data_IF_950304418673
#
_entry.id   IF_950304418673
#
_cell.length_a   1.000
_cell.length_b   1.000
_cell.length_c   1.000
_cell.angle_alpha   90.00
_cell.angle_beta   90.00
_cell.angle_gamma   90.00
#
_symmetry.space_group_name_H-M   'P 1'
#
loop_
_entity.id
_entity.type
_entity.pdbx_description
1 polymer ?
#
# COMPACT_ATOMS: atom_id res chain seq x y z
N UNK A 1 1.65 -10.57 17.75
CA UNK A 1 0.85 -9.73 16.54
C UNK A 1 1.19 -8.56 16.72
N UNK A 2 1.38 -7.79 15.54
CA UNK A 2 1.35 -6.55 15.57
C UNK A 2 0.35 -6.06 16.11
N UNK A 3 0.06 -5.24 17.35
CA UNK A 3 -0.89 -4.75 17.87
C UNK A 3 -1.55 -3.25 17.36
N UNK A 4 -2.24 -3.51 16.35
CA UNK A 4 -3.15 -2.54 15.81
C UNK A 4 -4.31 -2.96 15.63
N UNK A 5 -4.84 -1.33 15.82
CA UNK A 5 -6.96 -1.71 15.62
C UNK A 5 -7.25 -1.71 14.44
N UNK A 6 -8.08 -2.92 14.33
CA UNK A 6 -8.89 -2.78 13.17
C UNK A 6 -10.10 -2.05 12.97
N UNK A 7 -10.68 -1.53 12.01
CA UNK A 7 -11.40 -0.80 11.58
C UNK A 7 -13.04 -1.64 12.43
N UNK A 8 -12.76 -2.89 11.87
CA UNK A 8 -14.01 -4.19 12.20
C UNK A 8 -14.72 -4.39 13.34
N UNK A 9 -13.54 -3.69 14.51
CA UNK A 9 -13.53 -3.77 15.84
C UNK A 9 -14.63 -2.07 16.45
N UNK A 10 -14.48 -1.18 15.71
CA UNK A 10 -14.79 -0.01 15.89
C UNK A 10 -16.86 0.35 16.23
N UNK A 11 -16.99 0.97 16.59
CA UNK A 11 -18.59 1.50 16.39
C UNK A 11 -18.52 2.59 15.24
N UNK A 12 -18.44 2.68 13.84
CA UNK A 12 -18.55 3.85 13.18
C UNK A 12 -20.08 4.24 12.75
N UNK A 13 -20.78 3.80 13.55
CA UNK A 13 -22.17 4.45 13.40
C UNK A 13 -21.88 6.18 13.46
N UNK A 14 -22.33 7.23 12.59
CA UNK A 14 -22.81 8.28 12.41
C UNK A 14 -21.21 9.37 12.64
N UNK A 15 -19.84 8.19 12.70
CA UNK A 15 -18.40 8.76 12.98
C UNK A 15 -18.34 9.10 11.40
N UNK A 16 -17.39 9.88 11.93
CA UNK A 16 -17.04 10.96 9.87
C UNK A 16 -15.35 9.70 9.57
N UNK A 17 -15.31 8.90 8.65
CA UNK A 17 -14.38 8.25 8.44
C UNK A 17 -13.27 8.63 7.37
N UNK A 18 -12.36 8.49 7.71
CA UNK A 18 -10.96 9.17 7.03
C UNK A 18 -10.46 7.79 6.18
N UNK A 19 -10.38 7.25 5.16
CA UNK A 19 -9.63 6.20 4.17
C UNK A 19 -9.03 6.26 3.70
N UNK A 20 -7.75 6.18 3.90
CA UNK A 20 -6.39 5.92 2.89
C UNK A 20 -6.29 4.87 1.93
N UNK A 21 -7.11 4.58 1.04
CA UNK A 21 -7.11 3.77 0.02
C UNK A 21 -5.83 3.48 -0.96
N UNK A 22 -5.76 2.44 -1.77
CA UNK A 22 -4.41 2.41 -2.60
C UNK A 22 -5.74 2.17 -4.26
N UNK A 23 -5.97 3.61 -4.16
CA UNK A 23 -6.39 4.01 -5.81
C UNK A 23 -5.64 4.55 -7.07
N UNK A 24 -4.33 4.10 -6.92
CA UNK A 24 -3.58 4.56 -7.94
C UNK A 24 -3.39 3.29 -8.84
N UNK A 25 -4.02 3.59 -9.98
CA UNK A 25 -5.26 2.65 -10.98
C UNK A 25 -4.01 2.82 -12.10
N UNK A 26 -3.84 2.68 -13.57
CA UNK A 26 -3.42 3.16 -14.72
C UNK A 26 -4.76 3.58 -15.29
N UNK A 27 -4.63 5.17 -16.20
CA UNK A 27 -5.42 5.54 -16.24
C UNK A 27 -5.12 5.91 -17.99
N UNK A 28 -6.23 5.87 -19.15
CA UNK A 28 -5.42 6.19 -20.22
C UNK A 28 -6.59 6.57 -21.03
N UNK A 29 -6.78 7.83 -21.25
CA UNK A 29 -8.07 8.52 -22.27
C UNK A 29 -8.96 9.18 -21.56
N UNK A 30 -8.65 9.33 -20.06
CA UNK A 30 -9.67 9.68 -19.09
C UNK A 30 -10.15 8.35 -18.53
N UNK A 31 -9.90 7.29 -19.10
CA UNK A 31 -10.70 5.60 -18.39
C UNK A 31 -9.43 5.04 -17.77
N UNK A 32 -10.50 4.47 -16.52
CA UNK A 32 -9.46 3.27 -15.80
C UNK A 32 -9.46 2.12 -16.64
N UNK A 33 -7.98 1.61 -17.36
CA UNK A 33 -7.90 0.12 -17.48
C UNK A 33 -7.60 -1.26 -16.70
N UNK A 34 -7.66 -0.59 -15.23
CA UNK A 34 -7.71 -1.67 -14.70
C UNK A 34 -7.86 -1.22 -13.17
N UNK A 35 -9.74 -1.59 -12.89
CA UNK A 35 -10.16 -1.45 -11.56
C UNK A 35 -9.65 -2.43 -10.57
N UNK A 36 -8.76 -3.16 -10.42
CA UNK A 36 -8.27 -4.18 -9.50
C UNK A 36 -8.03 -3.74 -8.05
N UNK A 37 -7.14 -2.72 -8.13
CA UNK A 37 -7.12 -2.01 -6.95
C UNK A 37 -8.30 -1.04 -6.28
N UNK A 38 -9.15 -0.60 -6.90
CA UNK A 38 -10.30 -0.03 -6.81
C UNK A 38 -11.14 -1.25 -5.98
N UNK A 39 -11.10 -2.26 -6.68
CA UNK A 39 -12.08 -3.34 -6.21
C UNK A 39 -11.61 -4.13 -5.17
N UNK A 40 -10.44 -4.19 -4.97
CA UNK A 40 -9.71 -4.61 -3.72
C UNK A 40 -9.82 -3.75 -2.42
N UNK A 41 -10.54 -2.50 -2.62
CA UNK A 41 -10.30 -1.16 -1.53
C UNK A 41 -11.99 -1.28 -1.07
N UNK A 42 -13.07 -1.76 -1.95
CA UNK A 42 -14.73 -1.79 -2.07
C UNK A 42 -15.11 -2.46 -0.74
N UNK A 43 -14.28 -3.88 -0.53
CA UNK A 43 -15.20 -3.68 0.96
C UNK A 43 -14.72 -2.86 2.38
N UNK A 44 -13.93 -2.93 2.89
CA UNK A 44 -13.56 -1.53 3.70
C UNK A 44 -14.40 -0.64 3.59
N UNK A 45 -14.79 0.28 2.20
CA UNK A 45 -15.84 1.35 1.91
C UNK A 45 -17.37 0.56 2.33
N UNK A 46 -17.71 -0.56 1.38
CA UNK A 46 -18.54 -0.44 2.12
C UNK A 46 -18.95 -1.09 3.27
N UNK A 47 -18.38 -1.17 4.22
CA UNK A 47 -18.35 -1.74 5.42
C UNK A 47 -18.80 -0.28 6.33
N UNK A 48 -18.06 0.52 6.35
CA UNK A 48 -18.53 1.89 6.11
C UNK A 48 -19.78 2.17 6.48
N UNK A 49 -19.78 2.48 5.02
CA UNK A 49 -21.51 2.79 4.37
C UNK A 49 -22.20 1.82 5.27
N UNK A 50 -22.36 0.56 5.32
CA UNK A 50 -23.03 -0.64 5.76
C UNK A 50 -23.16 0.11 7.19
N UNK A 51 -22.53 0.85 8.30
CA UNK A 51 -22.05 0.91 9.88
C UNK A 51 -23.26 2.20 9.91
N UNK A 52 -23.32 2.77 8.86
CA UNK A 52 -23.90 4.15 8.80
C UNK A 52 -22.91 5.63 8.62
N UNK A 53 -21.33 5.34 8.60
CA UNK A 53 -20.97 6.28 8.78
C UNK A 53 -20.78 6.88 7.37
N UNK A 54 -20.12 8.47 7.74
CA UNK A 54 -19.80 9.71 6.96
C UNK A 54 -18.69 9.43 6.05
N UNK A 55 -18.55 8.93 4.79
CA UNK A 55 -16.91 8.12 4.52
C UNK A 55 -16.49 9.19 3.73
N UNK A 56 -14.90 9.01 3.85
CA UNK A 56 -14.35 10.20 2.70
C UNK A 56 -12.93 9.61 2.43
N UNK A 57 -12.60 9.35 1.07
CA UNK A 57 -11.71 8.39 0.64
C UNK A 57 -11.05 9.11 -0.16
N UNK A 58 -9.38 9.25 0.41
CA UNK A 58 -8.36 9.90 -0.82
C UNK A 58 -7.70 8.81 -1.16
N UNK A 59 -6.43 8.92 -2.32
CA UNK A 59 -5.50 8.50 -2.33
C UNK A 59 -4.62 9.47 -3.26
N UNK A 60 -3.82 8.40 -3.82
CA UNK A 60 -2.82 9.07 -4.42
C UNK A 60 -2.98 8.26 -6.58
N UNK A 61 -2.45 9.46 -6.84
CA UNK A 61 -2.73 8.60 -8.32
C UNK A 61 -1.25 9.69 -9.40
N UNK A 62 -0.60 8.63 -10.23
CA UNK A 62 0.48 8.95 -10.59
C UNK A 62 1.80 10.11 -9.59
N UNK A 63 2.04 10.44 -9.88
CA UNK A 63 2.96 11.25 -9.75
C UNK A 63 3.27 13.08 -9.57
N UNK A 64 2.34 13.94 -9.56
CA UNK A 64 2.04 15.05 -9.80
C UNK A 64 3.28 15.87 -8.77
N UNK A 65 3.16 17.18 -9.48
CA UNK A 65 3.88 18.21 -8.17
C UNK A 65 2.89 18.30 -7.19
N UNK A 66 3.61 18.89 -6.28
CA UNK A 66 2.69 19.29 -4.90
C UNK A 66 1.81 20.80 -5.32
N UNK A 67 0.99 21.12 -4.93
CA UNK A 67 0.29 22.10 -5.35
C UNK A 67 -0.18 22.44 -6.94
N UNK A 68 -0.12 21.52 -7.83
CA UNK A 68 -0.30 22.30 -9.12
C UNK A 68 -1.26 21.03 -9.21
N UNK A 69 -2.60 21.15 -9.89
CA UNK A 69 -3.60 20.23 -10.20
C UNK A 69 -3.27 20.06 -11.75
N UNK A 70 -3.52 18.60 -11.87
CA UNK A 70 -3.59 18.15 -13.89
C UNK A 70 -4.89 17.40 -13.88
N UNK A 71 -5.56 17.34 -14.78
CA UNK A 71 -6.24 16.69 -14.90
C UNK A 71 -5.94 15.13 -15.26
N UNK A 72 -4.50 15.03 -15.53
CA UNK A 72 -4.43 13.44 -16.06
C UNK A 72 -4.24 12.75 -14.69
N UNK A 73 -3.71 13.17 -13.49
CA UNK A 73 -3.55 12.85 -11.90
C UNK A 73 -4.77 12.60 -11.39
N UNK A 74 -5.85 13.48 -11.39
CA UNK A 74 -7.18 13.20 -11.06
C UNK A 74 -7.81 11.94 -10.57
N UNK A 75 -8.54 12.12 -9.58
CA UNK A 75 -9.36 10.84 -8.98
C UNK A 75 -10.79 10.86 -9.47
N UNK A 76 -10.74 11.76 -10.77
CA UNK A 76 -12.99 11.71 -11.12
C UNK A 76 -12.68 10.31 -11.94
N UNK A 77 -11.81 9.95 -13.02
CA UNK A 77 -12.52 8.58 -13.58
C UNK A 77 -11.90 7.39 -12.17
N UNK A 78 -11.38 7.70 -11.21
CA UNK A 78 -11.60 6.21 -9.99
C UNK A 78 -12.60 6.78 -9.58
N UNK A 79 -13.41 7.82 -9.09
CA UNK A 79 -15.07 7.69 -8.52
C UNK A 79 -15.67 7.55 -9.66
N UNK A 80 -15.92 7.54 -10.79
CA UNK A 80 -16.85 6.85 -11.88
C UNK A 80 -17.05 5.78 -12.17
N UNK A 81 -15.65 5.01 -11.20
CA UNK A 81 -15.60 3.26 -11.29
C UNK A 81 -16.01 3.20 -9.82
N UNK A 82 -15.87 3.84 -9.03
CA UNK A 82 -16.59 3.75 -7.91
C UNK A 82 -18.18 3.91 -7.28
N UNK A 83 -18.56 4.68 -8.58
CA UNK A 83 -20.10 4.90 -8.47
C UNK A 83 -20.68 3.91 -9.02
N UNK A 84 -19.87 3.21 -10.49
CA UNK A 84 -20.45 2.13 -10.47
C UNK A 84 -20.74 0.84 -10.09
N UNK A 85 -19.38 0.97 -9.13
CA UNK A 85 -19.51 -0.23 -8.17
C UNK A 85 -20.60 -0.38 -6.99
N UNK A 86 -20.57 1.31 -6.62
CA UNK A 86 -21.54 1.50 -5.31
C UNK A 86 -23.20 1.27 -5.76
N UNK A 87 -23.54 1.40 -6.81
CA UNK A 87 -24.77 1.80 -7.77
C UNK A 87 -25.18 3.29 -6.73
N UNK A 88 -24.23 4.11 -6.33
CA UNK A 88 -24.61 5.69 -5.73
C UNK A 88 -23.20 6.55 -6.34
N UNK A 89 -23.95 7.74 -6.25
CA UNK A 89 -23.01 8.37 -6.70
C UNK A 89 -22.04 9.04 -5.61
N UNK A 90 -21.03 9.19 -6.20
CA UNK A 90 -19.59 8.98 -5.40
C UNK A 90 -18.91 10.52 -6.69
N UNK A 91 -19.18 11.77 -5.42
CA UNK A 91 -18.38 13.15 -5.74
C UNK A 91 -16.60 13.15 -5.64
N UNK A 92 -16.49 14.01 -6.34
CA UNK A 92 -14.66 14.12 -6.04
C UNK A 92 -15.35 15.78 -5.34
N UNK A 93 -14.43 15.41 -4.34
CA UNK A 93 -13.76 17.15 -3.53
C UNK A 93 -12.78 17.48 -3.92
N UNK A 94 -12.71 18.71 -4.20
CA UNK A 94 -11.56 19.07 -5.09
C UNK A 94 -10.39 19.81 -3.93
N UNK A 95 -10.45 20.85 -3.51
CA UNK A 95 -10.10 21.49 -2.39
C UNK A 95 -10.33 21.46 -0.65
N UNK A 96 -9.82 19.80 -0.47
CA UNK A 96 -10.85 19.18 0.68
C UNK A 96 -10.20 19.69 2.15
N UNK A 97 -8.61 20.32 1.95
CA UNK A 97 -7.88 20.07 3.14
C UNK A 97 -8.24 21.01 3.95
N UNK A 98 -9.39 22.53 3.37
CA UNK A 98 -9.76 23.55 4.49
C UNK A 98 -11.11 23.20 4.97
N UNK A 99 -12.00 21.91 4.79
CA UNK A 99 -13.02 21.52 4.73
C UNK A 99 -13.87 22.51 4.06
N UNK A 100 -15.13 22.64 4.24
CA UNK A 100 -16.17 23.49 4.01
C UNK A 100 -16.87 22.42 3.05
N UNK A 101 -17.06 20.98 3.48
CA UNK A 101 -17.51 20.16 2.54
C UNK A 101 -18.63 19.28 3.43
N UNK A 102 -19.83 18.76 3.17
CA UNK A 102 -20.62 18.45 4.24
C UNK A 102 -20.30 16.86 3.59
N UNK A 103 -20.46 15.76 4.50
CA UNK A 103 -20.56 14.22 4.16
C UNK A 103 -21.75 13.54 5.07
N UNK A 104 -22.71 13.52 4.71
CA UNK A 104 -24.18 12.05 5.60
C UNK A 104 -23.64 11.37 5.97
N UNK A 105 -24.56 10.31 6.95
CA UNK A 105 -24.28 9.64 7.44
C UNK A 105 -24.75 8.58 6.26
N UNK A 106 -23.93 7.41 6.00
CA UNK A 106 -24.14 6.71 4.71
C UNK A 106 -24.23 7.03 3.30
N UNK A 107 -23.26 8.46 3.27
CA UNK A 107 -22.72 8.76 2.01
C UNK A 107 -21.28 8.43 1.88
N UNK A 108 -20.89 8.38 0.58
CA UNK A 108 -19.24 8.21 0.49
C UNK A 108 -19.09 9.59 -0.94
N UNK A 109 -17.69 10.00 -0.04
CA UNK A 109 -17.33 11.07 -1.23
C UNK A 109 -15.43 10.37 -1.50
N UNK A 110 -15.02 10.79 -2.55
CA UNK A 110 -13.80 11.22 -2.80
C UNK A 110 -12.84 11.95 -3.03
N UNK A 111 -12.11 12.32 -2.09
CA UNK A 111 -11.18 13.80 -1.44
C UNK A 111 -10.11 13.52 -3.20
N UNK A 112 -10.18 14.65 -3.70
CA UNK A 112 -9.07 14.15 -4.64
C UNK A 112 -7.32 14.46 -4.59
N UNK A 113 -7.12 14.11 -5.18
CA UNK A 113 -5.43 13.11 -5.38
C UNK A 113 -4.76 13.87 -4.19
N UNK A 114 -4.25 13.19 -2.78
CA UNK A 114 -3.59 14.16 -1.91
C UNK A 114 -2.05 14.30 -2.23
N UNK A 115 -1.75 14.33 -3.23
CA UNK A 115 0.06 14.46 -3.93
C UNK A 115 -0.41 15.69 -4.67
N UNK A 116 -1.68 16.42 -4.79
CA UNK A 116 -1.66 17.81 -4.96
C UNK A 116 -1.52 18.55 -4.03
N UNK A 117 -1.84 18.17 -2.58
CA UNK A 117 -1.59 18.85 -1.98
C UNK A 117 -0.48 19.39 -0.94
N UNK A 118 0.04 20.63 -0.63
CA UNK A 118 1.76 20.67 -0.25
C UNK A 118 1.72 20.28 1.06
N UNK A 119 3.12 19.71 1.22
CA UNK A 119 3.53 19.08 2.37
C UNK A 119 2.87 17.42 2.98
N UNK A 120 2.37 16.83 1.50
CA UNK A 120 1.55 15.55 1.72
C UNK A 120 3.06 14.80 1.61
N UNK A 121 3.92 14.72 0.56
CA UNK A 121 5.66 13.96 0.89
C UNK A 121 6.62 14.30 1.76
N UNK A 122 6.62 15.46 2.74
CA UNK A 122 7.37 15.62 3.84
C UNK A 122 6.83 15.44 5.07
N UNK A 123 5.49 14.96 5.04
CA UNK A 123 4.96 14.74 5.74
C UNK A 123 4.73 15.54 7.07
N UNK A 124 4.27 16.82 6.26
CA UNK A 124 4.39 18.15 7.12
C UNK A 124 2.86 18.25 8.27
N UNK A 125 3.37 18.70 9.61
CA UNK A 125 2.68 17.89 10.44
C UNK A 125 1.27 18.97 10.22
N UNK A 126 1.56 20.21 10.10
CA UNK A 126 0.35 21.50 9.33
C UNK A 126 -0.63 20.52 8.57
N UNK A 127 -0.11 20.02 7.37
CA UNK A 127 -1.25 19.59 6.49
C UNK A 127 -1.93 18.30 7.25
N UNK A 128 -1.02 17.80 8.17
CA UNK A 128 -1.57 16.36 8.62
C UNK A 128 -2.54 16.39 9.08
N UNK A 129 -2.44 17.55 10.38
CA UNK A 129 -3.74 18.02 11.72
C UNK A 129 -4.60 18.68 10.62
N UNK A 130 -4.88 19.11 9.68
CA UNK A 130 -5.93 19.24 8.56
C UNK A 130 -6.56 17.99 8.25
N UNK A 131 -5.96 17.44 8.11
CA UNK A 131 -6.61 15.80 7.44
C UNK A 131 -7.70 15.19 8.64
N UNK A 132 -6.93 15.26 9.64
CA UNK A 132 -6.81 14.55 11.18
C UNK A 132 -8.44 15.46 11.43
N UNK A 133 -8.64 16.53 11.23
CA UNK A 133 -9.55 17.21 11.50
C UNK A 133 -10.82 16.79 11.02
N UNK A 134 -10.80 16.48 9.84
CA UNK A 134 -11.82 15.87 8.66
C UNK A 134 -12.56 14.86 9.71
N UNK A 135 -11.99 14.07 10.64
CA UNK A 135 -12.71 12.66 11.06
C UNK A 135 -12.29 12.54 12.29
N UNK A 136 -13.57 11.92 12.84
CA UNK A 136 -13.46 11.21 14.13
C UNK A 136 -12.53 9.45 13.81
N UNK A 137 -12.34 9.27 12.96
CA UNK A 137 -12.07 7.79 12.46
C UNK A 137 -11.00 7.55 11.10
N UNK A 138 -9.29 7.52 11.48
CA UNK A 138 -8.88 7.48 10.28
C UNK A 138 -8.27 5.76 9.86
N UNK A 139 -8.97 5.54 8.91
CA UNK A 139 -9.16 4.03 8.17
C UNK A 139 -7.54 4.02 7.68
N UNK A 140 -6.21 3.36 7.65
CA UNK A 140 -4.95 3.45 6.56
C UNK A 140 -5.58 1.66 5.99
N UNK A 141 -5.83 1.43 4.54
CA UNK A 141 -6.34 0.71 3.78
C UNK A 141 -5.28 0.92 2.32
N UNK A 142 -3.83 1.43 2.65
CA UNK A 142 -3.20 1.47 1.64
C UNK A 142 -1.76 1.02 1.56
N UNK A 143 -2.03 -0.44 1.85
CA UNK A 143 -0.41 -1.10 1.95
C UNK A 143 0.98 -0.91 0.89
N UNK A 144 0.29 -0.92 -0.43
CA UNK A 144 0.87 -0.38 -1.01
C UNK A 144 1.82 1.21 -0.85
N UNK A 145 1.39 1.55 -0.19
CA UNK A 145 2.19 2.96 0.39
C UNK A 145 2.37 3.22 1.87
N UNK A 146 1.90 2.38 2.59
CA UNK A 146 2.57 2.15 4.16
C UNK A 146 4.13 2.26 4.26
N UNK A 147 4.61 1.88 3.52
CA UNK A 147 6.12 2.06 3.55
C UNK A 147 6.54 3.50 3.73
N UNK A 148 6.01 4.49 3.47
CA UNK A 148 6.17 6.16 3.27
C UNK A 148 5.61 6.72 4.46
N UNK A 149 6.30 7.58 4.81
CA UNK A 149 5.42 8.60 6.06
C UNK A 149 5.34 9.42 4.92
N UNK A 150 4.04 10.08 4.84
CA UNK A 150 3.46 10.45 3.76
C UNK A 150 2.15 11.52 4.96
N UNK A 151 2.03 12.73 4.96
CA UNK A 151 0.78 13.36 5.45
C UNK A 151 -0.82 12.43 5.63
N UNK A 152 -1.06 11.98 4.35
CA UNK A 152 -1.86 11.08 4.15
C UNK A 152 -1.77 9.38 4.62
N UNK A 153 -1.02 9.15 5.19
CA UNK A 153 -0.50 7.84 5.54
C UNK A 153 0.12 7.65 7.11
N UNK A 154 1.23 8.76 7.33
CA UNK A 154 1.90 8.90 8.89
C UNK A 154 1.46 10.02 9.43
N UNK A 155 1.23 11.02 8.65
CA UNK A 155 0.70 11.95 9.48
C UNK A 155 -0.58 12.29 10.15
N UNK A 156 -1.33 11.76 9.41
CA UNK A 156 -3.02 12.20 10.18
C UNK A 156 -3.03 10.94 11.11
N UNK A 157 -2.21 9.99 11.15
CA UNK A 157 -2.47 9.00 12.19
C UNK A 157 -2.18 9.44 13.71
N UNK A 158 -1.06 9.92 13.67
CA UNK A 158 -0.89 10.73 15.09
C UNK A 158 -1.60 11.96 15.61
N UNK A 159 -2.54 12.30 14.66
CA UNK A 159 -3.29 13.27 14.50
C UNK A 159 -5.00 13.03 15.04
N UNK A 160 -5.31 12.22 14.88
CA UNK A 160 -6.92 11.66 14.44
C UNK A 160 -6.94 10.75 15.70
N UNK A 161 -8.27 11.36 16.20
CA UNK A 161 -8.95 10.82 17.29
C UNK A 161 -8.10 9.18 18.07
N UNK A 162 -8.75 8.46 16.65
CA UNK A 162 -8.56 7.02 16.37
C UNK A 162 -8.02 6.71 14.99
N UNK A 163 -6.86 5.80 14.89
CA UNK A 163 -6.29 4.99 13.69
C UNK A 163 -6.19 4.05 14.07
N UNK A 164 -6.94 2.95 12.55
CA UNK A 164 -7.21 2.09 12.70
C UNK A 164 -6.42 1.53 11.29
N UNK A 165 -6.16 0.10 11.02
CA UNK A 165 -5.95 -0.40 9.92
C UNK A 165 -7.63 -1.15 9.35
N UNK A 166 -7.73 -0.57 7.81
CA UNK A 166 -8.74 -1.51 7.08
C UNK A 166 -8.61 -2.59 6.68
N UNK A 167 -9.56 -3.53 5.88
CA UNK A 167 -9.62 -4.71 5.73
C UNK A 167 -8.24 -5.46 5.01
N UNK A 168 -7.95 -4.32 3.74
CA UNK A 168 -7.30 -4.75 3.16
C UNK A 168 -5.66 -4.87 3.35
N UNK A 169 -5.37 -3.89 4.82
CA UNK A 169 -4.38 -3.49 5.05
C UNK A 169 -4.00 -4.95 6.64
N UNK A 170 -5.22 -5.22 7.17
CA UNK A 170 -5.42 -5.82 8.08
C UNK A 170 -5.16 -8.00 7.46
N UNK A 171 -5.51 -7.58 5.91
CA UNK A 171 -5.19 -9.10 5.28
C UNK A 171 -3.63 -9.36 5.59
N UNK A 172 -3.03 -8.11 4.15
CA UNK A 172 -2.22 -8.06 3.87
C UNK A 172 -0.71 -8.03 5.37
N UNK A 173 -1.15 -7.59 6.16
CA UNK A 173 -0.15 -7.24 7.51
C UNK A 173 -0.49 -9.23 8.40
N UNK A 174 -1.64 -9.73 8.46
CA UNK A 174 -1.71 -11.42 9.09
C UNK A 174 -1.11 -11.98 7.89
N UNK A 175 -1.04 -11.47 6.75
CA UNK A 175 -0.32 -12.71 5.48
C UNK A 175 0.96 -12.59 6.29
N UNK A 176 1.89 -11.65 5.76
CA UNK A 176 2.97 -11.44 6.18
C UNK A 176 3.35 -11.76 7.37
N UNK A 177 2.87 -11.79 8.67
CA UNK A 177 2.82 -12.16 9.69
C UNK A 177 3.21 -13.30 9.76
N UNK A 178 1.99 -14.34 9.14
CA UNK A 178 1.85 -15.88 9.11
C UNK A 178 2.62 -16.28 8.21
N UNK A 179 3.54 -15.38 7.61
CA UNK A 179 4.49 -16.02 6.53
C UNK A 179 5.68 -15.80 7.19
N UNK A 180 6.45 -14.79 8.13
CA UNK A 180 7.93 -14.77 8.11
C UNK A 180 7.87 -14.46 9.78
N UNK A 181 6.60 -14.73 10.63
CA UNK A 181 7.11 -14.61 12.06
C UNK A 181 6.66 -15.71 12.45
N UNK A 182 5.75 -16.53 12.30
CA UNK A 182 6.02 -17.78 13.00
C UNK A 182 5.40 -18.86 10.99
N UNK A 183 5.70 -19.01 10.42
CA UNK A 183 5.41 -19.64 9.45
C UNK A 183 5.44 -21.32 10.08
N UNK A 184 4.59 -22.05 9.34
CA UNK A 184 4.26 -23.37 9.48
C UNK A 184 5.71 -24.21 8.86
N UNK A 185 6.35 -25.01 9.31
CA UNK A 185 7.40 -25.72 8.81
C UNK A 185 7.01 -27.15 7.80
N UNK A 186 7.54 -26.88 6.93
CA UNK A 186 9.32 -26.63 6.11
C UNK A 186 8.15 -25.13 5.40
N UNK A 187 9.13 -24.18 5.99
CA UNK A 187 9.20 -22.85 5.06
C UNK A 187 10.15 -22.54 3.92
N UNK A 188 9.74 -22.50 2.46
CA UNK A 188 10.49 -22.35 1.30
C UNK A 188 10.14 -21.03 1.06
N UNK A 189 10.98 -19.77 0.59
CA UNK A 189 11.32 -18.91 0.18
C UNK A 189 11.36 -19.25 -1.59
N UNK A 190 10.85 -18.76 -2.86
CA UNK A 190 11.22 -18.66 -4.49
C UNK A 190 11.35 -16.89 -4.22
N UNK A 191 12.76 -16.81 -4.54
CA UNK A 191 13.23 -15.28 -4.79
C UNK A 191 13.64 -15.41 -6.30
N UNK A 192 12.84 -15.00 -7.30
CA UNK A 192 13.17 -15.12 -8.83
C UNK A 192 13.71 -13.34 -8.87
N UNK A 193 14.37 -13.14 -9.77
CA UNK A 193 14.71 -12.08 -10.77
C UNK A 193 15.66 -11.53 -11.68
N UNK A 194 15.98 -10.86 -12.29
CA UNK A 194 17.30 -10.24 -13.43
C UNK A 194 18.42 -10.19 -12.58
N UNK A 195 18.70 -9.57 -11.25
CA UNK A 195 19.89 -8.96 -10.32
C UNK A 195 19.53 -9.46 -8.94
N UNK A 196 21.22 -10.15 -8.74
CA UNK A 196 20.90 -9.94 -7.32
C UNK A 196 20.96 -8.74 -6.74
N UNK A 197 21.48 -7.69 -6.94
CA UNK A 197 22.18 -6.35 -6.07
C UNK A 197 20.46 -5.78 -6.14
N UNK A 198 19.72 -5.91 -6.46
CA UNK A 198 18.32 -5.71 -6.12
C UNK A 198 17.41 -6.45 -5.22
N UNK A 199 17.87 -7.59 -4.75
CA UNK A 199 17.21 -8.19 -4.02
C UNK A 199 17.89 -8.95 -2.88
N UNK A 200 19.24 -8.22 -2.62
CA UNK A 200 20.67 -8.70 -1.44
C UNK A 200 19.65 -9.00 -0.45
N UNK A 201 19.17 -7.64 -0.04
CA UNK A 201 18.51 -7.56 1.28
C UNK A 201 17.31 -8.36 2.12
N UNK A 202 16.69 -8.47 0.48
CA UNK A 202 15.38 -10.02 0.85
C UNK A 202 15.83 -11.31 0.95
N UNK A 203 17.13 -11.67 0.16
CA UNK A 203 17.65 -13.02 -0.14
C UNK A 203 18.92 -13.08 1.40
N UNK A 204 19.32 -11.95 2.35
CA UNK A 204 20.03 -11.96 3.68
C UNK A 204 18.71 -12.24 4.25
N UNK A 205 17.29 -11.43 4.84
CA UNK A 205 16.80 -11.45 5.49
C UNK A 205 15.83 -12.70 5.37
N UNK A 206 15.21 -13.39 3.99
CA UNK A 206 14.94 -14.39 4.36
C UNK A 206 15.60 -15.97 4.60
N UNK A 207 17.27 -15.93 4.12
CA UNK A 207 18.14 -16.68 4.43
C UNK A 207 18.54 -16.93 5.86
N UNK A 208 17.68 -16.43 6.91
CA UNK A 208 17.56 -16.58 8.22
C UNK A 208 16.41 -17.26 8.89
N UNK A 209 15.19 -16.84 8.33
CA UNK A 209 14.16 -17.08 8.03
C UNK A 209 13.40 -18.61 7.52
N UNK A 210 14.03 -18.60 6.48
CA UNK A 210 13.10 -20.27 5.59
C UNK A 210 14.06 -21.37 5.95
N UNK A 211 13.38 -22.25 5.48
CA UNK A 211 14.09 -23.77 5.88
C UNK A 211 14.96 -23.99 4.24
N UNK A 212 14.14 -23.74 3.35
CA UNK A 212 14.78 -23.69 1.96
C UNK A 212 14.32 -22.16 1.20
N UNK A 213 15.35 -21.76 0.46
CA UNK A 213 15.79 -20.65 -0.62
C UNK A 213 15.75 -20.77 -2.08
N UNK A 214 14.77 -21.34 -2.59
CA UNK A 214 15.00 -21.22 -4.64
C UNK A 214 15.15 -20.19 -4.88
N UNK A 215 16.14 -19.91 -5.79
CA UNK A 215 16.47 -18.65 -6.81
C UNK A 215 15.99 -19.13 -8.23
N UNK A 216 15.72 -17.93 -8.72
CA UNK A 216 15.16 -18.02 -9.93
C UNK A 216 15.98 -16.38 -11.29
N UNK A 217 15.90 -17.07 -12.41
CA UNK A 217 16.09 -16.07 -13.35
C UNK A 217 17.64 -15.73 -13.16
N UNK A 218 17.71 -14.56 -13.52
CA UNK A 218 18.90 -13.88 -13.77
C UNK A 218 19.79 -14.00 -12.05
N UNK A 219 19.15 -13.85 -11.24
CA UNK A 219 19.64 -14.52 -9.65
C UNK A 219 20.27 -15.80 -9.60
N UNK A 220 19.30 -16.70 -10.24
CA UNK A 220 20.17 -18.00 -10.07
C UNK A 220 21.26 -18.49 -10.86
N UNK A 221 21.62 -17.59 -12.17
CA UNK A 221 22.65 -17.31 -12.94
C UNK A 221 23.92 -17.04 -12.11
N UNK A 222 23.73 -16.40 -11.00
CA UNK A 222 24.78 -15.78 -10.24
C UNK A 222 25.59 -16.63 -9.21
N UNK A 223 24.19 -17.48 -8.68
CA UNK A 223 24.24 -18.75 -7.98
C UNK A 223 25.27 -20.05 -8.24
N UNK A 224 24.64 -20.28 -9.79
CA UNK A 224 24.99 -21.35 -10.25
C UNK A 224 26.88 -20.93 -10.84
N UNK A 225 27.06 -19.65 -10.81
CA UNK A 225 28.72 -19.51 -11.36
C UNK A 225 29.14 -19.52 -10.13
N UNK A 226 28.84 -18.85 -9.01
CA UNK A 226 29.17 -19.24 -7.84
C UNK A 226 29.19 -20.57 -6.80
N UNK A 227 28.51 -21.80 -7.55
CA UNK A 227 29.26 -22.92 -7.33
C UNK A 227 30.11 -23.72 -8.16
N UNK A 228 30.43 -22.73 -9.10
CA UNK A 228 31.53 -23.36 -10.22
C UNK A 228 30.84 -23.50 -11.60
N UNK A 229 29.13 -23.52 -11.95
CA UNK A 229 28.97 -23.85 -13.02
C UNK A 229 29.36 -22.74 -14.11
N UNK A 230 29.69 -23.39 -15.07
CA UNK A 230 29.47 -22.10 -16.45
C UNK A 230 27.73 -21.65 -16.64
N UNK A 231 28.13 -19.99 -16.79
CA UNK A 231 26.76 -19.53 -17.51
C UNK A 231 26.77 -19.03 -18.55
N UNK A 232 27.87 -19.16 -19.13
CA UNK A 232 28.17 -18.97 -20.97
C UNK A 232 27.30 -17.11 -20.77
N UNK A 233 26.66 -17.30 -22.13
CA UNK A 233 26.09 -15.77 -22.35
C UNK A 233 24.68 -15.11 -21.13
N UNK A 234 24.19 -16.08 -20.42
CA UNK A 234 23.54 -15.83 -19.39
C UNK A 234 23.53 -14.40 -18.24
N UNK A 235 22.63 -13.80 -18.38
CA UNK A 235 22.56 -12.32 -17.53
C UNK A 235 23.47 -13.12 -15.91
N UNK A 236 24.61 -12.89 -15.88
CA UNK A 236 24.84 -12.74 -14.47
C UNK A 236 25.99 -11.46 -13.93
N UNK A 237 26.19 -11.24 -12.37
CA UNK A 237 26.19 -10.15 -12.07
C UNK A 237 27.64 -10.78 -10.74
N UNK A 238 28.89 -11.15 -11.70
CA UNK A 238 30.26 -11.77 -11.47
C UNK A 238 30.79 -10.92 -10.18
N UNK A 239 30.58 -9.89 -10.21
CA UNK A 239 30.94 -8.78 -8.84
C UNK A 239 30.19 -9.31 -7.23
N UNK A 240 28.90 -9.81 -7.52
CA UNK A 240 28.06 -10.01 -6.43
C UNK A 240 28.34 -11.57 -6.47
N UNK A 241 29.37 -12.70 -7.08
CA UNK A 241 29.48 -14.16 -6.76
C UNK A 241 29.66 -14.15 -5.08
N UNK A 242 30.83 -13.70 -4.92
CA UNK A 242 31.34 -14.00 -3.39
C UNK A 242 29.95 -13.43 -2.20
N UNK A 243 29.34 -12.83 -2.60
CA UNK A 243 27.93 -12.58 -1.94
C UNK A 243 26.95 -13.74 -2.37
N UNK A 244 27.03 -14.54 -3.28
CA UNK A 244 25.95 -15.61 -3.19
C UNK A 244 26.79 -16.67 -2.55
N UNK A 245 27.93 -16.64 -2.96
CA UNK A 245 28.96 -18.14 -2.01
C UNK A 245 28.67 -18.05 -0.47
N UNK A 246 28.42 -16.83 0.24
CA UNK A 246 28.16 -16.10 1.56
C UNK A 246 27.21 -16.48 2.03
N UNK A 247 25.93 -16.60 1.24
CA UNK A 247 24.92 -16.75 1.37
C UNK A 247 24.58 -18.47 1.19
N UNK A 248 25.07 -19.20 0.18
CA UNK A 248 24.86 -20.20 -0.18
C UNK A 248 25.81 -21.42 0.94
N UNK A 249 26.54 -20.58 1.82
CA UNK A 249 27.22 -21.62 2.66
C UNK A 249 26.12 -21.39 4.21
N UNK A 250 25.60 -19.96 4.61
CA UNK A 250 25.27 -19.80 5.23
C UNK A 250 23.41 -20.62 5.63
N UNK A 251 23.18 -20.69 4.00
CA UNK A 251 22.06 -21.56 4.23
C UNK A 251 22.46 -22.98 4.27
N UNK A 252 23.68 -23.85 3.86
CA UNK A 252 24.12 -25.09 4.11
C UNK A 252 24.50 -25.50 5.39
N UNK A 253 25.02 -24.48 6.14
CA UNK A 253 25.63 -24.39 7.66
C UNK A 253 24.16 -24.50 8.74
N UNK A 254 22.80 -24.41 8.52
CA UNK A 254 21.60 -24.16 9.17
C UNK A 254 21.17 -26.09 9.06
#
# INVERSE_FOLDING_TARGET
>A
MPHFIRMTDLDLKGKRVFIRADLNVPVKDGKVTSDARITASMPTIEHCLKAGAAVMVTSHLGRPTEGEYSEENSLKPVADVMTAKLGKSVRVVKDWVGGGFEVAAGEVVLLENCRFNKGEKKNVDETAKQYAALCDVFVMDAFGTAHRAEASTHGIAKFAPTACAGMLLTEELEALTKALLDPARPMVAIVGGSKVSTKLTVLESLSEKVDQLVVGGGIANTFLQASGKPVGKSLCEHDLVPTAQALMKKMTAR
#
